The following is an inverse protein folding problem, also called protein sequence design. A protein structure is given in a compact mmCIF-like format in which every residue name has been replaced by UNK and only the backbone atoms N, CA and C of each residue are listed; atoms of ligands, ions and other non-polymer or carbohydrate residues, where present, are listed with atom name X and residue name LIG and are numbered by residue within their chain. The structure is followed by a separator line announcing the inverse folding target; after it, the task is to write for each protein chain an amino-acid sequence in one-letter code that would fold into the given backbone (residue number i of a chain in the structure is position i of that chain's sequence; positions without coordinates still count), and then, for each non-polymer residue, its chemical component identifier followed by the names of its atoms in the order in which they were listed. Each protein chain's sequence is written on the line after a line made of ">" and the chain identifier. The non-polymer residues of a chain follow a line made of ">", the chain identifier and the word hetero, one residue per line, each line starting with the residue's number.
data_IF_127839147086
#
_entry.id   IF_127839147086
#
_cell.length_a   1.000
_cell.length_b   1.000
_cell.length_c   1.000
_cell.angle_alpha   90.00
_cell.angle_beta   90.00
_cell.angle_gamma   90.00
#
_symmetry.space_group_name_H-M   'P 1'
#
loop_
_entity.id
_entity.type
_entity.pdbx_description
1 polymer ?
#
# COMPACT_ATOMS: atom_id res chain seq x y z
N UNK A 1 -26.50 68.11 -11.82
CA UNK A 1 -25.65 67.26 -10.00
C UNK A 1 -25.76 66.27 -9.96
N UNK A 2 -26.94 65.09 -9.65
CA UNK A 2 -27.12 63.64 -9.84
C UNK A 2 -27.03 62.63 -10.50
N UNK A 3 -26.08 63.27 -11.51
CA UNK A 3 -25.61 61.90 -12.26
C UNK A 3 -24.46 61.50 -11.89
N UNK A 4 -23.53 62.42 -11.36
CA UNK A 4 -21.89 62.50 -10.80
C UNK A 4 -22.11 61.13 -9.31
N UNK A 5 -22.62 61.47 -8.76
CA UNK A 5 -23.10 60.55 -7.58
C UNK A 5 -23.39 58.64 -7.75
N UNK A 6 -24.13 58.82 -8.83
CA UNK A 6 -24.24 57.62 -9.10
C UNK A 6 -23.13 57.02 -9.47
N UNK A 7 -22.62 57.48 -10.79
CA UNK A 7 -21.54 56.83 -11.14
C UNK A 7 -20.08 56.38 -9.73
N UNK A 8 -20.00 56.99 -9.12
CA UNK A 8 -19.07 57.03 -8.02
C UNK A 8 -19.22 56.05 -6.73
N UNK A 9 -20.58 56.16 -6.82
CA UNK A 9 -21.50 54.67 -5.64
C UNK A 9 -21.63 53.51 -6.70
N UNK A 10 -21.44 53.31 -7.83
CA UNK A 10 -21.27 52.07 -8.58
C UNK A 10 -19.93 51.39 -8.66
N UNK A 11 -19.09 52.62 -8.76
CA UNK A 11 -17.31 51.50 -8.64
C UNK A 11 -17.10 51.85 -7.69
N UNK A 12 -17.58 52.65 -6.71
CA UNK A 12 -17.16 52.37 -5.23
C UNK A 12 -17.68 50.80 -4.88
N UNK A 13 -18.63 49.98 -5.07
CA UNK A 13 -19.77 48.79 -4.70
C UNK A 13 -18.73 48.23 -5.97
N UNK A 14 -18.19 48.04 -7.00
CA UNK A 14 -17.54 47.32 -8.03
C UNK A 14 -16.72 46.84 -7.14
N UNK A 15 -15.42 47.79 -6.76
CA UNK A 15 -14.61 47.80 -5.70
C UNK A 15 -14.69 46.37 -4.60
N UNK A 16 -15.68 47.03 -4.04
CA UNK A 16 -15.77 46.51 -2.44
C UNK A 16 -16.18 45.07 -2.68
N UNK A 17 -16.97 44.83 -3.86
CA UNK A 17 -17.22 43.08 -4.42
C UNK A 17 -15.79 42.69 -4.70
N UNK A 18 -14.99 43.23 -5.63
CA UNK A 18 -13.75 43.08 -5.73
C UNK A 18 -12.84 42.51 -5.02
N UNK A 19 -12.83 43.37 -3.79
CA UNK A 19 -11.70 42.97 -2.74
C UNK A 19 -12.21 42.36 -2.05
N UNK A 20 -13.47 41.80 -1.68
CA UNK A 20 -14.15 40.93 -1.08
C UNK A 20 -13.53 39.36 -1.72
N UNK A 21 -13.65 39.40 -3.39
CA UNK A 21 -14.49 37.98 -4.06
C UNK A 21 -12.75 37.37 -4.36
N UNK A 22 -11.87 38.37 -4.81
CA UNK A 22 -10.37 37.99 -4.50
C UNK A 22 -9.69 37.27 -3.77
N UNK A 23 -9.66 37.89 -2.14
CA UNK A 23 -8.98 36.54 -1.31
C UNK A 23 -10.36 35.38 -1.48
N UNK A 24 -11.37 35.56 -1.45
CA UNK A 24 -12.24 34.08 -0.94
C UNK A 24 -11.82 33.31 -2.11
N UNK A 25 -11.80 33.68 -3.29
CA UNK A 25 -11.31 32.84 -4.49
C UNK A 25 -9.80 32.34 -4.08
N UNK A 26 -9.38 32.93 -4.14
CA UNK A 26 -7.68 32.62 -3.57
C UNK A 26 -7.47 31.83 -2.48
N UNK A 27 -7.92 31.42 -1.40
CA UNK A 27 -8.21 30.56 -0.24
C UNK A 27 -9.09 29.32 -0.85
N UNK A 28 -10.14 29.29 -1.48
CA UNK A 28 -10.86 28.37 -1.62
C UNK A 28 -9.75 27.52 -2.87
N UNK A 29 -9.47 27.83 -3.96
CA UNK A 29 -8.26 27.55 -4.71
C UNK A 29 -7.08 27.09 -4.18
N UNK A 30 -6.52 27.78 -2.92
CA UNK A 30 -5.63 27.51 -2.02
C UNK A 30 -5.64 25.92 -1.63
N UNK A 31 -6.94 26.13 -0.60
CA UNK A 31 -7.41 24.93 0.29
C UNK A 31 -7.60 23.44 -0.89
N UNK A 32 -8.24 23.73 -2.39
CA UNK A 32 -8.85 22.56 -3.07
C UNK A 32 -6.90 22.31 -3.66
N UNK A 33 -6.26 22.70 -4.04
CA UNK A 33 -4.81 22.38 -4.02
C UNK A 33 -3.71 21.53 -3.17
N UNK A 34 -4.10 22.13 -1.63
CA UNK A 34 -3.40 21.47 -0.15
C UNK A 34 -4.25 20.30 -0.34
N UNK A 35 -5.19 20.33 -0.26
CA UNK A 35 -5.84 18.77 -0.10
C UNK A 35 -5.51 17.96 -1.17
N UNK A 36 -5.88 18.73 -2.15
CA UNK A 36 -5.10 17.59 -3.44
C UNK A 36 -3.76 17.15 -2.96
N UNK A 37 -2.92 17.83 -3.12
CA UNK A 37 -1.63 17.49 -2.73
C UNK A 37 -0.83 16.21 -1.52
N UNK A 38 -1.51 16.86 -0.54
CA UNK A 38 -1.44 16.23 0.84
C UNK A 38 -1.96 14.49 0.07
N UNK A 39 -3.62 14.49 -0.14
CA UNK A 39 -3.83 13.35 -0.74
C UNK A 39 -3.22 12.44 -1.53
N UNK A 40 -2.62 13.12 -2.87
CA UNK A 40 -1.66 12.48 -3.38
C UNK A 40 -0.24 12.15 -2.73
N UNK A 41 0.25 12.78 -2.05
CA UNK A 41 1.34 12.71 -1.25
C UNK A 41 1.66 11.18 -0.55
N UNK A 42 0.24 11.49 0.18
CA UNK A 42 0.26 10.16 1.45
C UNK A 42 -0.66 9.02 0.25
N UNK A 43 -0.99 8.93 -0.61
CA UNK A 43 -1.11 7.94 -1.54
C UNK A 43 0.02 7.03 -2.05
N UNK A 44 0.90 8.21 -2.30
CA UNK A 44 2.37 7.78 -3.30
C UNK A 44 3.23 7.35 -2.27
N UNK A 45 3.49 7.82 -0.93
CA UNK A 45 3.43 6.79 0.58
C UNK A 45 3.12 5.64 0.29
N UNK A 46 2.06 5.46 0.74
CA UNK A 46 1.43 3.88 0.87
C UNK A 46 1.71 2.96 -0.48
N UNK A 47 2.18 3.36 -1.48
CA UNK A 47 2.25 2.98 -2.58
C UNK A 47 3.71 2.08 -2.63
N UNK A 48 4.63 3.51 -1.72
CA UNK A 48 5.89 2.76 -1.30
C UNK A 48 6.05 1.45 -0.57
N UNK A 49 5.63 2.43 0.63
CA UNK A 49 5.22 1.55 1.74
C UNK A 49 4.79 -0.18 1.21
N UNK A 50 3.55 0.39 0.40
CA UNK A 50 3.06 -1.30 0.26
C UNK A 50 4.56 -2.17 -0.72
N UNK A 51 4.66 -1.18 -1.86
CA UNK A 51 5.63 -2.18 -2.31
C UNK A 51 6.70 -2.46 -1.98
N UNK A 52 7.49 -2.18 -0.46
CA UNK A 52 8.30 -2.34 0.12
C UNK A 52 7.94 -3.83 1.24
N UNK A 53 6.48 -3.95 1.70
CA UNK A 53 6.21 -4.79 2.80
C UNK A 53 5.62 -6.37 1.78
N UNK A 54 5.48 -5.50 0.49
CA UNK A 54 5.36 -7.40 -0.65
C UNK A 54 6.57 -7.95 -1.08
N UNK A 55 7.83 -6.89 -1.21
CA UNK A 55 9.09 -7.52 -1.44
C UNK A 55 9.77 -8.02 -0.44
N UNK A 56 9.85 -7.22 0.52
CA UNK A 56 9.87 -8.18 2.42
C UNK A 56 9.74 -9.62 2.31
N UNK A 57 7.93 -9.42 2.29
CA UNK A 57 7.40 -10.78 2.38
C UNK A 57 7.67 -11.85 1.33
N UNK A 58 7.63 -11.63 0.28
CA UNK A 58 8.39 -12.38 -0.83
C UNK A 58 9.85 -12.96 -0.27
N UNK A 59 10.54 -12.10 0.10
CA UNK A 59 12.12 -12.46 0.47
C UNK A 59 12.16 -13.70 1.44
N UNK A 60 11.19 -13.23 2.61
CA UNK A 60 11.25 -14.12 3.95
C UNK A 60 10.77 -15.17 3.74
N UNK A 61 10.01 -15.19 2.54
CA UNK A 61 9.28 -16.80 2.42
C UNK A 61 10.07 -17.45 1.63
N UNK A 62 11.48 -16.78 0.84
CA UNK A 62 12.49 -18.30 0.39
C UNK A 62 13.21 -18.64 1.37
N UNK A 63 13.61 -17.83 2.48
CA UNK A 63 14.69 -17.91 3.43
C UNK A 63 13.88 -18.78 4.34
N UNK A 64 12.78 -18.79 4.67
CA UNK A 64 11.69 -19.67 5.44
C UNK A 64 11.79 -20.86 4.89
N UNK A 65 11.28 -20.80 3.65
CA UNK A 65 11.54 -22.10 2.89
C UNK A 65 12.51 -23.18 2.95
N UNK A 66 13.67 -22.54 2.61
CA UNK A 66 15.23 -23.29 2.60
C UNK A 66 15.39 -23.51 3.46
N UNK A 67 15.17 -22.95 4.96
CA UNK A 67 15.48 -22.99 6.16
C UNK A 67 15.12 -24.10 7.10
N UNK A 68 13.63 -24.43 6.15
CA UNK A 68 12.87 -25.49 6.51
C UNK A 68 13.24 -26.99 5.91
N UNK A 69 13.49 -26.79 5.11
CA UNK A 69 14.14 -27.80 4.15
C UNK A 69 15.61 -28.51 4.70
N UNK A 70 16.52 -27.59 5.00
CA UNK A 70 17.52 -28.20 6.17
C UNK A 70 17.71 -28.90 7.40
N UNK A 71 16.53 -28.31 8.06
CA UNK A 71 16.31 -29.01 9.36
C UNK A 71 15.60 -30.08 9.05
N UNK A 72 14.44 -30.46 8.30
CA UNK A 72 14.00 -31.56 7.83
C UNK A 72 14.85 -32.88 7.07
N UNK A 73 15.88 -32.93 6.54
CA UNK A 73 16.96 -33.32 5.29
C UNK A 73 18.05 -34.00 6.28
N UNK A 74 18.59 -33.64 7.39
CA UNK A 74 19.59 -34.33 8.08
C UNK A 74 19.23 -34.79 9.43
N UNK A 75 17.73 -34.30 9.72
CA UNK A 75 17.59 -34.73 11.25
C UNK A 75 18.09 -34.56 12.25
N UNK A 76 19.27 -33.95 12.47
CA UNK A 76 19.91 -32.77 13.40
C UNK A 76 19.50 -31.36 13.19
N UNK A 77 18.94 -31.12 14.10
CA UNK A 77 18.65 -30.11 14.64
C UNK A 77 19.83 -28.90 14.63
N UNK A 78 20.64 -28.28 14.28
CA UNK A 78 21.61 -27.36 14.05
C UNK A 78 20.96 -26.04 14.64
N UNK A 79 21.54 -25.92 15.86
CA UNK A 79 20.71 -24.81 16.84
C UNK A 79 20.81 -23.55 16.26
N UNK A 80 21.79 -23.31 15.61
CA UNK A 80 21.82 -22.08 14.35
C UNK A 80 21.12 -22.01 13.60
N UNK A 81 20.45 -22.92 12.87
CA UNK A 81 19.55 -22.82 11.57
C UNK A 81 17.95 -22.58 12.71
N UNK A 82 18.01 -23.09 13.83
CA UNK A 82 16.60 -22.86 14.11
C UNK A 82 16.53 -21.59 14.81
N UNK A 83 17.45 -20.90 15.41
CA UNK A 83 17.51 -18.74 15.26
C UNK A 83 17.40 -17.99 14.39
N UNK A 84 17.94 -18.43 13.01
CA UNK A 84 17.81 -18.04 12.30
C UNK A 84 16.27 -18.27 10.99
N UNK A 85 15.92 -19.47 11.41
CA UNK A 85 14.35 -19.96 10.34
C UNK A 85 13.39 -19.07 11.80
N UNK A 86 13.65 -19.13 13.11
CA UNK A 86 12.26 -18.05 13.55
C UNK A 86 12.52 -16.52 13.64
N UNK A 87 14.08 -16.06 13.13
CA UNK A 87 14.01 -14.93 12.82
C UNK A 87 13.21 -14.62 11.62
N UNK A 88 13.39 -15.46 10.74
CA UNK A 88 13.04 -15.12 9.11
C UNK A 88 11.32 -15.30 9.38
N UNK A 89 10.56 -16.32 10.72
CA UNK A 89 9.48 -16.11 10.57
C UNK A 89 8.78 -15.30 10.99
N UNK A 90 9.52 -14.75 11.84
CA UNK A 90 8.80 -13.68 12.71
C UNK A 90 8.82 -12.47 11.81
N UNK A 91 10.05 -11.95 10.49
CA UNK A 91 9.60 -10.98 9.87
C UNK A 91 9.05 -11.35 8.92
N UNK A 92 8.59 -12.46 8.42
CA UNK A 92 7.65 -13.13 7.58
C UNK A 92 6.38 -12.30 7.76
N UNK A 93 5.94 -12.95 9.58
CA UNK A 93 5.01 -12.15 10.25
C UNK A 93 4.39 -10.81 10.08
N UNK A 94 5.80 -10.55 10.87
CA UNK A 94 5.42 -8.90 10.61
C UNK A 94 5.20 -8.13 8.86
N UNK A 95 5.54 -8.56 8.25
CA UNK A 95 5.31 -8.34 6.76
C UNK A 95 4.00 -8.78 6.30
N UNK A 96 3.60 -10.04 6.43
CA UNK A 96 2.48 -10.16 6.65
C UNK A 96 1.12 -9.34 7.17
N UNK A 97 1.41 -8.92 8.36
CA UNK A 97 0.66 -8.42 8.84
C UNK A 97 0.45 -6.55 8.74
N UNK A 98 1.49 -6.34 8.25
CA UNK A 98 1.90 -4.74 7.47
C UNK A 98 1.04 -4.96 6.65
N UNK A 99 0.72 -5.55 5.32
CA UNK A 99 0.37 -5.70 4.52
C UNK A 99 -1.21 -5.83 4.94
N UNK A 100 -1.70 -6.89 5.70
CA UNK A 100 -2.95 -6.53 6.11
C UNK A 100 -3.52 -5.72 6.69
N UNK A 101 -2.75 -4.51 7.69
CA UNK A 101 -2.91 -3.53 8.00
C UNK A 101 -2.96 -2.67 6.84
N UNK A 102 -2.70 -2.62 5.92
CA UNK A 102 -2.43 -1.96 4.44
C UNK A 102 -4.03 -1.77 3.71
N UNK A 103 -4.35 -3.10 3.55
CA UNK A 103 -5.19 -3.11 2.72
C UNK A 103 -6.59 -3.76 3.48
N UNK A 104 -8.04 -2.94 2.53
CA UNK A 104 -9.21 -3.22 2.70
C UNK A 104 -9.94 -4.58 2.89
N UNK A 105 -10.34 -5.46 3.56
CA UNK A 105 -10.82 -6.51 3.24
C UNK A 105 -12.26 -6.64 2.31
N UNK A 106 -12.80 -5.44 2.52
CA UNK A 106 -14.04 -5.35 1.87
C UNK A 106 -13.96 -5.11 0.25
N UNK A 107 -12.42 -4.99 -0.45
CA UNK A 107 -12.35 -4.58 -1.97
C UNK A 107 -11.59 -6.08 -2.43
N UNK A 108 -12.42 -6.54 -3.34
CA UNK A 108 -12.23 -8.21 -3.76
C UNK A 108 -10.51 -8.47 -4.43
N UNK A 109 -9.66 -7.39 -4.88
CA UNK A 109 -8.74 -7.37 -4.89
C UNK A 109 -7.42 -7.69 -3.93
N UNK A 110 -7.78 -6.76 -2.71
CA UNK A 110 -7.25 -7.10 -1.53
C UNK A 110 -7.51 -8.44 -0.73
N UNK A 111 -8.96 -8.68 -1.12
CA UNK A 111 -9.22 -9.74 -0.41
C UNK A 111 -8.49 -11.28 -1.11
N UNK A 112 -9.13 -11.60 -2.52
CA UNK A 112 -7.93 -12.48 -3.04
C UNK A 112 -5.99 -12.09 -2.34
N UNK A 113 -5.62 -11.28 -2.58
CA UNK A 113 -4.23 -10.91 -2.13
C UNK A 113 -4.27 -11.60 -0.91
N UNK A 114 -4.85 -11.33 0.06
CA UNK A 114 -5.39 -11.80 1.73
C UNK A 114 -5.38 -12.95 1.58
N UNK A 115 -5.67 -14.22 0.60
CA UNK A 115 -6.39 -15.72 0.59
C UNK A 115 -4.33 -15.89 -0.08
N UNK A 116 -3.91 -15.87 -0.51
CA UNK A 116 -2.74 -15.74 -1.62
C UNK A 116 -2.12 -16.27 0.18
N UNK A 117 -1.85 -14.88 0.68
CA UNK A 117 -1.03 -14.51 2.17
C UNK A 117 -1.38 -15.80 2.58
N UNK A 118 -2.16 -16.43 3.13
CA UNK A 118 -2.81 -17.24 4.12
C UNK A 118 -2.39 -18.80 3.41
N UNK A 119 -2.67 -18.64 2.46
CA UNK A 119 -2.10 -20.13 1.48
C UNK A 119 -0.71 -20.44 1.71
N UNK A 120 0.37 -18.93 1.71
CA UNK A 120 1.59 -19.53 2.28
C UNK A 120 1.90 -19.93 3.69
N UNK A 121 0.77 -19.57 4.80
CA UNK A 121 0.82 -19.75 6.15
C UNK A 121 0.75 -21.64 6.17
N UNK A 122 -0.31 -21.40 5.22
CA UNK A 122 -0.47 -22.99 5.43
C UNK A 122 0.48 -23.97 4.65
N UNK A 123 0.64 -23.68 3.78
CA UNK A 123 1.19 -24.48 3.07
C UNK A 123 2.65 -24.60 3.96
N UNK A 124 3.76 -23.54 4.79
CA UNK A 124 4.55 -23.83 5.33
C UNK A 124 4.64 -24.37 6.65
N UNK A 125 2.95 -24.59 7.11
CA UNK A 125 2.45 -25.51 8.36
C UNK A 125 2.49 -27.53 7.83
N UNK A 126 1.98 -27.08 6.64
CA UNK A 126 1.35 -28.56 6.23
C UNK A 126 2.61 -29.53 5.07
N UNK A 127 3.15 -28.78 4.45
CA UNK A 127 3.93 -29.01 3.34
C UNK A 127 4.91 -30.41 4.13
N UNK A 128 4.18 -31.79 3.16
CA UNK A 128 4.72 -32.99 3.72
C UNK A 128 6.19 -33.35 3.12
N UNK A 129 7.29 -33.95 4.25
CA UNK A 129 8.24 -34.13 3.18
C UNK A 129 8.51 -34.51 1.80
N UNK A 130 7.59 -35.42 1.13
CA UNK A 130 7.47 -35.65 -0.31
C UNK A 130 6.48 -34.46 -1.04
N UNK A 131 6.24 -33.59 -0.70
CA UNK A 131 5.94 -32.42 -1.32
C UNK A 131 6.97 -31.11 -2.03
N UNK A 132 6.94 -30.71 -2.93
CA UNK A 132 7.47 -29.86 -3.77
C UNK A 132 7.32 -28.57 -2.96
N UNK A 133 7.62 -28.12 -1.73
CA UNK A 133 7.24 -26.75 -0.99
C UNK A 133 7.58 -26.10 -2.15
N UNK A 134 8.75 -25.93 -2.83
CA UNK A 134 9.18 -24.55 -3.49
C UNK A 134 9.07 -24.31 -4.44
N UNK A 135 8.02 -25.69 -5.51
CA UNK A 135 7.56 -25.03 -6.61
C UNK A 135 6.29 -24.59 -6.29
N UNK A 136 5.10 -25.18 -5.50
CA UNK A 136 3.88 -24.59 -4.84
C UNK A 136 3.92 -23.70 -4.33
N UNK A 137 4.99 -22.86 -3.35
CA UNK A 137 5.34 -21.50 -2.81
C UNK A 137 5.91 -20.40 -3.90
N UNK A 138 6.42 -21.13 -4.91
CA UNK A 138 7.05 -20.05 -6.39
C UNK A 138 5.76 -19.94 -7.35
N UNK A 139 4.78 -20.48 -7.18
CA UNK A 139 3.67 -20.19 -7.63
C UNK A 139 2.66 -19.34 -7.31
N UNK A 140 2.42 -19.77 -5.88
CA UNK A 140 1.51 -18.70 -4.60
C UNK A 140 2.67 -17.00 -4.43
N UNK A 141 3.64 -16.80 -4.74
CA UNK A 141 4.60 -16.37 -4.56
C UNK A 141 4.16 -15.01 -5.86
N UNK A 142 4.05 -15.79 -6.85
CA UNK A 142 3.33 -15.36 -8.50
C UNK A 142 2.67 -14.53 -8.18
N UNK A 143 1.28 -15.14 -7.99
CA UNK A 143 -0.04 -14.99 -7.53
C UNK A 143 0.11 -13.11 -7.01
N UNK A 144 0.45 -13.88 -5.68
CA UNK A 144 1.09 -12.19 -4.45
C UNK A 144 1.17 -11.41 -5.77
N UNK A 145 2.37 -11.46 -6.02
CA UNK A 145 3.24 -10.12 -6.90
C UNK A 145 2.20 -9.76 -7.98
N UNK A 146 1.84 -10.65 -8.67
CA UNK A 146 0.35 -10.28 -9.78
C UNK A 146 -0.84 -9.30 -8.94
N UNK A 147 -1.01 -9.87 -7.82
CA UNK A 147 -2.42 -9.00 -7.19
C UNK A 147 -1.82 -7.42 -6.67
N UNK A 148 -0.52 -7.73 -5.89
CA UNK A 148 -0.06 -6.33 -5.69
C UNK A 148 0.26 -5.45 -6.83
N UNK A 149 0.94 -5.82 -8.01
CA UNK A 149 0.74 -5.03 -9.37
C UNK A 149 -0.24 -4.25 -9.88
N UNK A 150 -1.52 -5.34 -9.85
CA UNK A 150 -3.14 -4.70 -9.82
C UNK A 150 -3.49 -3.72 -9.04
N UNK A 151 -2.93 -3.74 -7.54
CA UNK A 151 -3.82 -3.14 -6.32
C UNK A 151 -2.72 -1.85 -6.96
N UNK A 152 -1.66 -1.89 -6.55
CA UNK A 152 -0.75 -1.11 -7.47
C UNK A 152 -1.38 0.11 -8.11
N UNK A 153 -1.40 -0.74 -9.79
CA UNK A 153 -1.66 0.43 -10.68
C UNK A 153 -3.27 0.56 -10.15
N UNK A 154 -4.24 0.36 -9.97
CA UNK A 154 -5.22 1.21 -9.85
C UNK A 154 -4.97 2.73 -8.53
N UNK A 155 -4.24 1.89 -7.54
CA UNK A 155 -3.80 3.35 -6.65
C UNK A 155 -3.38 4.21 -7.15
N UNK A 156 -2.54 3.70 -8.24
CA UNK A 156 -1.37 5.10 -8.95
C UNK A 156 -2.49 5.95 -10.24
N UNK A 157 -3.65 5.14 -10.37
CA UNK A 157 -3.97 5.71 -11.30
C UNK A 157 -5.42 6.85 -10.59
N UNK A 158 -5.70 6.23 -9.97
CA UNK A 158 -6.32 6.96 -8.56
C UNK A 158 -5.35 8.33 -8.20
N UNK A 159 -4.11 8.26 -7.65
CA UNK A 159 -3.17 9.45 -7.94
C UNK A 159 -3.05 10.57 -8.65
N UNK A 160 -2.72 9.62 -10.08
CA UNK A 160 -3.17 10.59 -11.62
C UNK A 160 -4.31 10.98 -11.85
N UNK A 161 -5.39 10.79 -11.42
CA UNK A 161 -6.74 11.71 -11.10
C UNK A 161 -7.09 12.84 -10.42
N UNK A 162 -6.30 12.83 -9.50
CA UNK A 162 -6.40 13.43 -8.13
C UNK A 162 -7.60 13.18 -7.34
N UNK A 163 -7.97 12.05 -7.55
CA UNK A 163 -8.60 11.50 -6.55
C UNK A 163 -8.41 10.68 -5.40
#
# INVERSE_FOLDING_TARGET
>A
MFANNSITFFSALTALIASLAGPLVTIYATRSQINATVRSGNRQRWIDEFRDSISRFCSEIAIVAQGRETIVRDGEIVIHTESEFLQAYGRLIYSANKIRLMTNPNDPEHGQLLEAIDRIFVLLRTAAPNQDPHREGQAIIGEVVQRSISIIRQEWNRVQRGA
#
